data_IF_549343165775
#
_entry.id   IF_549343165775
#
_cell.length_a   1.000
_cell.length_b   1.000
_cell.length_c   1.000
_cell.angle_alpha   90.00
_cell.angle_beta   90.00
_cell.angle_gamma   90.00
#
_symmetry.space_group_name_H-M   'P 1'
#
loop_
_entity.id
_entity.type
_entity.pdbx_description
1 polymer ?
#
# COMPACT_ATOMS: atom_id res chain seq x y z
N UNK A 1 -2.74 15.70 -19.83
CA UNK A 1 -4.20 16.14 -19.06
C UNK A 1 -4.58 17.16 -20.10
N UNK A 2 -6.01 17.39 -20.13
CA UNK A 2 -6.87 17.99 -20.98
C UNK A 2 -6.94 19.79 -20.47
N UNK A 3 -7.04 19.24 -19.53
CA UNK A 3 -6.67 21.12 -18.34
C UNK A 3 -5.57 21.65 -18.58
N UNK A 4 -4.66 21.12 -18.38
CA UNK A 4 -3.40 21.76 -18.29
C UNK A 4 -2.33 21.40 -19.26
N UNK A 5 -2.41 20.66 -20.47
CA UNK A 5 -1.71 20.25 -21.73
C UNK A 5 -0.90 19.32 -21.10
N UNK A 6 -0.20 18.71 -19.75
CA UNK A 6 0.58 18.17 -19.16
C UNK A 6 0.95 16.84 -19.61
N UNK A 7 1.32 16.04 -20.25
CA UNK A 7 1.61 14.70 -20.61
C UNK A 7 1.92 13.76 -19.92
N UNK A 8 1.33 12.57 -20.15
CA UNK A 8 1.49 11.61 -18.47
C UNK A 8 1.73 10.66 -19.14
N UNK A 9 2.77 9.51 -19.24
CA UNK A 9 2.93 8.69 -19.52
C UNK A 9 1.92 7.48 -19.69
N UNK A 10 1.06 7.43 -18.37
CA UNK A 10 0.40 6.21 -18.23
C UNK A 10 -0.84 6.66 -17.83
N UNK A 11 -1.93 5.90 -17.29
CA UNK A 11 -3.58 6.13 -16.76
C UNK A 11 -3.28 6.40 -15.77
N UNK A 12 -2.63 5.91 -14.57
CA UNK A 12 -2.18 5.71 -13.11
C UNK A 12 -2.07 6.80 -13.62
N UNK A 13 -0.77 7.67 -13.89
CA UNK A 13 -0.07 9.22 -13.35
C UNK A 13 -0.91 9.99 -13.68
N UNK A 14 -2.06 10.30 -14.98
CA UNK A 14 -3.10 10.49 -15.08
C UNK A 14 -4.06 10.98 -13.99
N UNK A 15 -4.80 9.93 -13.53
CA UNK A 15 -5.21 9.56 -12.09
C UNK A 15 -4.65 10.45 -11.01
N UNK A 16 -3.57 10.00 -10.74
CA UNK A 16 -2.43 10.55 -9.81
C UNK A 16 -3.03 12.45 -9.65
N UNK A 17 -2.67 12.51 -11.03
CA UNK A 17 -2.56 13.91 -11.59
C UNK A 17 -3.59 15.23 -11.76
N UNK A 18 -4.86 14.34 -11.66
CA UNK A 18 -6.11 15.03 -11.77
C UNK A 18 -6.57 14.93 -9.83
N UNK A 19 -5.82 14.09 -9.10
CA UNK A 19 -6.21 14.40 -7.79
C UNK A 19 -5.62 15.68 -7.36
N UNK A 20 -4.11 15.87 -7.68
CA UNK A 20 -3.32 16.87 -7.16
C UNK A 20 -4.65 18.63 -7.41
N UNK A 21 -4.94 18.08 -8.45
CA UNK A 21 -5.57 19.37 -8.90
C UNK A 21 -7.34 18.92 -8.16
N UNK A 22 -7.58 18.20 -8.30
CA UNK A 22 -9.04 18.63 -6.81
C UNK A 22 -8.79 18.70 -5.81
N UNK A 23 -7.60 17.94 -5.20
CA UNK A 23 -7.18 18.20 -3.66
C UNK A 23 -8.22 16.79 -3.29
N UNK A 24 -8.66 16.09 -3.76
CA UNK A 24 -9.20 14.62 -3.67
C UNK A 24 -8.22 13.82 -3.15
N UNK A 25 -8.79 13.12 -1.71
CA UNK A 25 -7.71 12.11 -1.48
C UNK A 25 -8.52 10.84 -0.60
N UNK A 26 -8.74 9.71 -1.49
CA UNK A 26 -9.29 8.49 -1.75
C UNK A 26 -8.91 7.63 -0.79
N UNK A 27 -7.58 7.68 -0.02
CA UNK A 27 -6.79 6.90 0.94
C UNK A 27 -6.84 7.82 2.26
N UNK A 28 -8.12 6.82 2.85
CA UNK A 28 -8.30 7.36 4.06
C UNK A 28 -7.54 6.69 5.33
N UNK A 29 -6.85 7.19 6.26
CA UNK A 29 -6.31 6.49 7.44
C UNK A 29 -7.11 6.00 8.19
N UNK A 30 -7.16 4.34 8.50
CA UNK A 30 -8.48 3.80 9.17
C UNK A 30 -8.37 3.95 10.87
N UNK A 31 -6.97 4.74 11.33
CA UNK A 31 -7.15 4.87 12.46
C UNK A 31 -7.09 6.59 13.02
N UNK A 32 -7.28 7.36 11.90
CA UNK A 32 -7.04 9.24 12.32
C UNK A 32 -7.88 9.33 10.70
N UNK A 33 -8.35 10.72 11.08
CA UNK A 33 -8.79 11.39 9.66
C UNK A 33 -8.03 11.67 8.59
N UNK A 34 -6.80 11.44 8.57
CA UNK A 34 -5.79 11.92 7.68
C UNK A 34 -6.55 10.98 6.26
N UNK A 35 -6.27 12.04 5.21
CA UNK A 35 -6.39 11.31 3.96
C UNK A 35 -5.01 11.42 2.90
N UNK A 36 -4.95 10.45 2.40
CA UNK A 36 -3.66 10.86 1.12
C UNK A 36 -4.35 10.03 -0.41
N UNK A 37 -3.47 10.92 -1.03
CA UNK A 37 -3.79 10.60 -2.79
C UNK A 37 -3.42 9.13 -3.28
N UNK A 38 -2.43 8.72 -2.23
CA UNK A 38 -2.05 7.55 -3.47
C UNK A 38 -1.97 6.51 -1.51
N UNK A 39 -2.11 5.24 -2.12
CA UNK A 39 -1.70 4.35 -1.18
C UNK A 39 -0.42 4.16 -0.42
N UNK A 40 0.55 3.89 -1.20
CA UNK A 40 2.14 3.63 -0.76
C UNK A 40 2.33 4.94 0.52
N UNK A 41 1.88 6.15 0.12
CA UNK A 41 1.81 7.04 1.64
C UNK A 41 0.84 6.95 2.62
N UNK A 42 -0.22 6.64 2.21
CA UNK A 42 -1.21 6.11 3.27
C UNK A 42 -0.17 4.85 4.21
N UNK A 43 0.01 4.45 3.42
CA UNK A 43 0.94 2.87 4.11
C UNK A 43 1.88 3.58 5.08
N UNK A 44 2.62 4.48 4.25
CA UNK A 44 3.93 4.98 5.18
C UNK A 44 3.89 5.66 6.35
N UNK A 45 2.49 6.31 6.16
CA UNK A 45 2.24 6.97 7.17
C UNK A 45 1.36 6.18 8.68
N UNK A 46 0.99 4.95 8.00
CA UNK A 46 0.54 3.71 9.09
C UNK A 46 1.47 3.11 9.49
N UNK A 47 2.53 2.54 9.31
CA UNK A 47 4.07 2.21 9.38
C UNK A 47 4.31 3.38 10.88
N UNK A 48 4.43 4.90 9.95
CA UNK A 48 5.65 6.16 10.89
C UNK A 48 4.71 6.46 12.38
N UNK A 49 3.70 6.16 12.06
CA UNK A 49 2.63 7.49 12.71
C UNK A 49 1.92 6.25 14.33
N UNK A 50 1.50 4.96 13.12
CA UNK A 50 0.62 4.49 13.90
C UNK A 50 0.89 3.16 14.02
N UNK A 51 2.46 3.41 14.04
CA UNK A 51 3.53 1.42 14.33
C UNK A 51 2.78 0.57 13.59
N UNK A 52 1.60 0.78 12.89
CA UNK A 52 0.59 -0.27 12.11
C UNK A 52 1.65 -0.93 10.83
N UNK A 53 2.46 -2.52 10.75
CA UNK A 53 2.55 -2.96 9.86
C UNK A 53 1.51 -3.18 9.06
N UNK A 54 1.20 -2.94 8.00
CA UNK A 54 0.52 -2.95 6.46
C UNK A 54 -0.25 -4.66 5.89
N UNK A 55 1.07 -5.60 6.47
CA UNK A 55 0.90 -6.58 5.63
C UNK A 55 0.82 -7.57 6.85
N UNK A 56 0.66 -8.65 7.02
CA UNK A 56 0.30 -9.93 7.55
C UNK A 56 -0.11 -11.12 6.77
N UNK A 57 0.66 -11.70 7.55
CA UNK A 57 0.61 -13.41 6.94
C UNK A 57 -0.54 -13.94 7.93
N UNK A 58 -1.47 -14.68 6.83
CA UNK A 58 -2.52 -15.00 7.39
C UNK A 58 -2.53 -16.65 7.84
N UNK A 59 -1.54 -17.43 8.04
CA UNK A 59 -1.34 -18.57 8.43
C UNK A 59 -0.77 -18.68 9.96
N UNK A 60 0.49 -17.38 10.05
CA UNK A 60 0.76 -17.22 11.58
C UNK A 60 0.58 -16.37 12.10
N UNK A 61 0.04 -14.87 11.51
CA UNK A 61 -0.49 -13.69 12.06
C UNK A 61 0.68 -12.70 12.18
N UNK A 62 1.83 -13.15 11.70
CA UNK A 62 3.61 -12.36 11.65
C UNK A 62 2.70 -11.27 10.66
N UNK A 63 3.10 -10.05 11.17
CA UNK A 63 3.23 -8.79 10.40
C UNK A 63 4.53 -7.82 10.03
N UNK A 64 4.72 -7.19 9.10
CA UNK A 64 5.47 -7.12 7.96
C UNK A 64 5.50 -5.41 7.45
N UNK A 65 6.60 -5.01 7.46
CA UNK A 65 6.33 -3.11 7.17
C UNK A 65 6.51 -3.35 5.62
N UNK A 66 6.83 -4.76 4.55
CA UNK A 66 7.14 -4.52 3.80
C UNK A 66 6.46 -5.49 3.13
N UNK A 67 6.34 -5.65 1.74
CA UNK A 67 5.29 -7.09 0.93
C UNK A 67 6.10 -8.21 0.46
N UNK A 68 7.52 -7.08 0.37
CA UNK A 68 8.74 -8.29 -0.08
C UNK A 68 8.74 -9.17 1.12
N UNK A 69 9.13 -8.61 2.24
CA UNK A 69 9.37 -9.49 3.75
C UNK A 69 8.44 -10.30 3.73
N UNK A 70 7.18 -10.19 3.58
CA UNK A 70 5.65 -10.86 3.50
C UNK A 70 5.82 -12.25 2.86
N UNK A 71 6.49 -11.86 1.16
CA UNK A 71 6.65 -12.74 0.49
C UNK A 71 7.65 -13.81 0.58
N UNK A 72 8.51 -13.50 0.84
CA UNK A 72 9.60 -13.99 1.16
C UNK A 72 9.19 -14.73 2.83
N UNK A 73 8.58 -14.60 3.51
CA UNK A 73 8.00 -15.49 4.71
C UNK A 73 7.13 -16.36 4.44
N UNK A 74 6.25 -15.90 3.19
CA UNK A 74 5.51 -16.71 2.90
C UNK A 74 5.77 -17.95 1.66
N UNK A 75 7.19 -17.67 0.98
CA UNK A 75 8.11 -18.43 0.00
C UNK A 75 8.40 -19.41 1.02
N UNK A 76 9.16 -19.34 1.55
CA UNK A 76 9.63 -19.97 3.07
C UNK A 76 8.81 -20.97 3.12
N UNK A 77 7.18 -20.62 4.10
CA UNK A 77 6.53 -21.50 4.97
C UNK A 77 6.14 -22.19 3.58
N UNK A 78 5.66 -21.87 2.08
CA UNK A 78 5.34 -23.01 1.15
C UNK A 78 6.44 -24.22 0.83
N UNK A 79 7.71 -23.84 1.64
CA UNK A 79 8.03 -25.06 1.64
C UNK A 79 8.72 -25.91 2.67
N UNK A 80 7.27 -25.23 3.72
CA UNK A 80 7.40 -25.98 5.41
C UNK A 80 5.79 -26.85 5.13
N UNK A 81 5.10 -26.79 4.00
CA UNK A 81 3.78 -27.02 3.96
C UNK A 81 3.39 -28.53 3.03
N UNK A 82 4.82 -29.52 3.29
CA UNK A 82 4.96 -30.09 2.53
C UNK A 82 5.59 -31.29 3.36
N UNK A 83 5.60 -30.95 4.39
CA UNK A 83 6.14 -31.94 5.87
C UNK A 83 4.78 -31.97 6.57
N UNK A 84 3.47 -32.45 6.38
CA UNK A 84 2.40 -32.84 7.19
C UNK A 84 1.83 -33.90 6.48
N UNK A 85 2.62 -34.70 6.33
CA UNK A 85 1.82 -36.54 5.70
C UNK A 85 2.62 -37.53 6.16
#
# INVERSE_FOLDING_TARGET
CSECGKILSNKYNLKMHMLIRTGEKPFKCPQCDKSFRDFSNRKAHLRLVHKIQPYSCLNCGEQFDRKLELNDHLCTNRGQADQEQ
#
